data_IF_747281387034
#
_entry.id   IF_747281387034
#
_cell.length_a   1.000
_cell.length_b   1.000
_cell.length_c   1.000
_cell.angle_alpha   90.00
_cell.angle_beta   90.00
_cell.angle_gamma   90.00
#
_symmetry.space_group_name_H-M   'P 1'
#
loop_
_entity.id
_entity.type
_entity.pdbx_description
1 polymer ?
#
# COMPACT_ATOMS: atom_id res chain seq x y z
N UNK A 1 8.14 15.25 6.34
CA UNK A 1 7.46 15.47 4.94
C UNK A 1 7.15 14.27 4.61
N UNK A 2 6.03 13.89 4.89
CA UNK A 2 5.47 11.92 4.41
C UNK A 2 3.88 12.36 4.03
N UNK A 3 2.85 13.44 5.17
CA UNK A 3 1.62 13.30 4.42
C UNK A 3 1.76 13.54 2.66
N UNK A 4 2.45 14.34 1.92
CA UNK A 4 2.02 14.61 0.75
C UNK A 4 3.05 13.40 0.13
N UNK A 5 2.98 12.25 -0.06
CA UNK A 5 3.87 11.12 -0.41
C UNK A 5 2.64 10.32 -0.07
N UNK A 6 1.69 10.22 0.76
CA UNK A 6 0.45 9.19 1.23
C UNK A 6 -0.87 9.40 0.60
N UNK A 7 -0.67 11.27 0.48
CA UNK A 7 -1.79 11.34 -0.18
C UNK A 7 -1.84 11.45 -1.80
N UNK A 8 -0.34 11.79 -2.59
CA UNK A 8 -0.45 10.98 -3.77
C UNK A 8 -0.58 9.49 -3.94
N UNK A 9 -0.34 8.65 -2.96
CA UNK A 9 -0.28 7.15 -3.19
C UNK A 9 -1.98 7.10 -3.18
N UNK A 10 -2.67 7.80 -2.30
CA UNK A 10 -4.17 7.50 -2.15
C UNK A 10 -4.69 8.03 -3.25
N UNK A 11 -4.30 9.33 -4.01
CA UNK A 11 -5.07 9.86 -5.14
C UNK A 11 -4.48 9.10 -6.41
N UNK A 12 -3.10 8.79 -6.33
CA UNK A 12 -2.98 7.98 -8.05
C UNK A 12 -3.62 6.34 -8.13
N UNK A 13 -3.91 5.35 -6.83
CA UNK A 13 -3.94 4.21 -6.69
C UNK A 13 -5.41 3.48 -6.33
N UNK A 14 -6.00 2.47 -7.00
CA UNK A 14 -6.97 1.32 -5.87
C UNK A 14 -5.97 0.63 -5.78
N UNK A 15 -6.07 0.24 -4.20
CA UNK A 15 -5.59 -0.22 -3.17
C UNK A 15 -7.01 -2.01 -2.93
N UNK A 16 -6.23 -3.15 -3.05
CA UNK A 16 -6.48 -4.27 -2.71
C UNK A 16 -5.86 -4.90 -1.91
N UNK A 17 -6.63 -5.69 -0.93
CA UNK A 17 -5.59 -6.97 -0.18
C UNK A 17 -4.94 -7.71 -1.06
N UNK A 18 -3.67 -8.23 -1.20
CA UNK A 18 -2.89 -9.18 -1.92
C UNK A 18 -3.81 -10.63 -1.61
N UNK A 19 -4.20 -11.25 -3.04
CA UNK A 19 -5.06 -12.30 -2.84
C UNK A 19 -4.75 -13.31 -2.29
N UNK A 20 -3.63 -13.43 -1.60
CA UNK A 20 -3.31 -14.80 -0.68
C UNK A 20 -2.99 -14.67 0.57
N UNK A 21 -3.67 -13.66 0.99
CA UNK A 21 -3.54 -12.88 2.22
C UNK A 21 -5.31 -12.50 2.49
N UNK A 22 -6.12 -13.59 3.38
CA UNK A 22 -7.58 -13.58 3.94
C UNK A 22 -7.25 -11.92 4.47
N UNK A 23 -5.92 -11.69 5.37
CA UNK A 23 -6.68 -11.23 6.92
C UNK A 23 -5.07 -10.02 6.83
N UNK A 24 -4.65 -9.02 7.15
CA UNK A 24 -3.88 -8.05 7.44
C UNK A 24 -3.53 -8.21 8.90
N UNK A 25 -2.79 -8.94 8.58
CA UNK A 25 -2.06 -9.22 10.49
C UNK A 25 -1.10 -7.47 10.54
N UNK A 26 -1.61 -7.06 11.62
CA UNK A 26 -1.00 -5.65 12.36
C UNK A 26 -0.31 -6.03 13.55
N UNK A 27 0.31 -7.48 14.05
CA UNK A 27 0.80 -7.29 15.12
C UNK A 27 2.24 -6.65 15.40
N UNK A 28 2.34 -6.46 16.35
CA UNK A 28 3.38 -5.88 16.81
C UNK A 28 4.76 -6.73 16.18
N UNK A 29 6.25 -6.58 16.72
CA UNK A 29 7.61 -6.85 16.20
C UNK A 29 7.53 -7.09 17.63
N UNK A 30 8.44 -8.12 17.91
CA UNK A 30 8.88 -8.92 18.86
C UNK A 30 9.87 -7.77 19.84
N UNK A 31 9.51 -7.07 20.85
CA UNK A 31 10.32 -6.09 21.29
C UNK A 31 10.33 -4.69 20.71
N UNK A 32 9.40 -4.20 19.99
CA UNK A 32 9.19 -2.98 19.63
C UNK A 32 7.85 -2.95 19.03
N UNK A 33 7.65 -1.73 18.32
CA UNK A 33 6.06 -0.99 17.91
C UNK A 33 6.22 -0.54 16.86
N UNK A 34 6.74 -1.60 16.16
CA UNK A 34 6.44 -1.83 14.72
C UNK A 34 6.17 -2.55 14.42
N UNK A 35 5.63 -3.06 12.83
CA UNK A 35 5.12 -3.98 12.35
C UNK A 35 5.69 -5.04 12.41
N UNK A 36 4.86 -6.59 13.32
CA UNK A 36 6.10 -7.79 13.27
C UNK A 36 6.23 -8.20 11.27
N UNK A 37 5.26 -7.78 10.86
CA UNK A 37 5.00 -8.22 9.50
C UNK A 37 4.79 -7.14 8.24
N UNK A 38 5.75 -6.97 7.27
CA UNK A 38 5.54 -5.88 5.83
C UNK A 38 4.28 -5.77 5.73
N UNK A 39 3.61 -4.38 5.81
CA UNK A 39 2.42 -4.06 5.27
C UNK A 39 2.41 -4.32 3.63
N UNK A 40 1.97 -5.36 2.89
CA UNK A 40 1.42 -5.16 1.53
C UNK A 40 0.14 -4.94 0.89
N UNK A 41 0.19 -4.16 -0.07
CA UNK A 41 -0.98 -3.88 -1.06
C UNK A 41 -0.68 -4.13 -2.26
N UNK A 42 -2.03 -4.62 -3.02
CA UNK A 42 -1.86 -4.49 -4.72
C UNK A 42 -2.22 -3.11 -4.86
N UNK A 43 -1.75 -2.37 -5.95
CA UNK A 43 -1.87 -1.33 -6.37
C UNK A 43 -2.09 -0.68 -7.56
N UNK A 44 -3.57 -0.84 -8.06
CA UNK A 44 -3.94 -0.53 -9.38
C UNK A 44 -3.95 0.98 -9.87
N UNK A 45 -2.95 1.66 -10.73
CA UNK A 45 -3.25 2.88 -11.35
C UNK A 45 -4.56 3.06 -11.56
N UNK A 46 -4.91 4.05 -11.46
CA UNK A 46 -6.32 5.01 -11.69
C UNK A 46 -6.70 5.15 -12.99
N UNK A 47 -5.33 5.79 -13.35
CA UNK A 47 -5.46 6.65 -14.49
C UNK A 47 -4.71 5.37 -15.77
N UNK A 48 -5.41 5.49 -16.91
CA UNK A 48 -5.45 4.64 -18.22
C UNK A 48 -3.59 4.61 -18.48
N UNK A 49 -3.62 3.24 -18.85
CA UNK A 49 -2.06 2.87 -19.31
C UNK A 49 -1.39 4.14 -19.67
N UNK A 50 -1.88 4.22 -20.76
CA UNK A 50 -1.44 5.47 -22.15
C UNK A 50 -1.25 6.60 -21.30
N UNK A 51 -1.23 7.13 -20.53
CA UNK A 51 -1.20 8.55 -19.45
C UNK A 51 0.03 8.39 -18.97
N UNK A 52 0.33 7.25 -18.94
CA UNK A 52 1.89 6.89 -18.49
C UNK A 52 3.21 6.29 -19.83
N UNK A 53 2.62 6.24 -20.61
CA UNK A 53 4.08 6.30 -22.12
C UNK A 53 4.52 7.53 -21.66
N UNK A 54 5.47 7.18 -21.53
CA UNK A 54 6.87 8.28 -21.62
C UNK A 54 7.53 7.65 -23.31
#
# INVERSE_FOLDING_TARGET
>A
MITMQFARLRHGFNRSIPSNEGVIDLNEGKGNLHLGRALVAVAKPRLPQHVYAC
#
